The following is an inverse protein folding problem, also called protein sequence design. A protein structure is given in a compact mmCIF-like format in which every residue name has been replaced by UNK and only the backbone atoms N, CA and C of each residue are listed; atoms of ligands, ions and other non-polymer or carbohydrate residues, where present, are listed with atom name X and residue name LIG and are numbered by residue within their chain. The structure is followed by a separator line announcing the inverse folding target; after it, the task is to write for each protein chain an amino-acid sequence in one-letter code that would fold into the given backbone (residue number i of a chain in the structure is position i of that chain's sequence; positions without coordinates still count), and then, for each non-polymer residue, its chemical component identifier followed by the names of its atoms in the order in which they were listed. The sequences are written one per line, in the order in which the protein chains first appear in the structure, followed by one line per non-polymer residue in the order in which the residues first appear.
data_IF_128246455668
#
_entry.id   IF_128246455668
#
_cell.length_a   1.000
_cell.length_b   1.000
_cell.length_c   1.000
_cell.angle_alpha   90.00
_cell.angle_beta   90.00
_cell.angle_gamma   90.00
#
_symmetry.space_group_name_H-M   'P 1'
#
loop_
_entity.id
_entity.type
_entity.pdbx_description
1 polymer ?
#
# COMPACT_ATOMS: atom_id res chain seq x y z
N UNK A 1 9.07 -13.11 -34.40
CA UNK A 1 8.09 -12.55 -33.05
C UNK A 1 7.63 -13.44 -31.92
N UNK A 2 8.00 -13.30 -30.97
CA UNK A 2 8.07 -13.59 -29.83
C UNK A 2 6.33 -13.22 -29.64
N UNK A 3 5.38 -14.11 -29.65
CA UNK A 3 4.24 -14.31 -28.57
C UNK A 3 4.56 -13.75 -26.99
N UNK A 4 4.28 -12.30 -26.74
CA UNK A 4 4.36 -11.58 -25.41
C UNK A 4 3.22 -12.76 -24.79
N UNK A 5 3.60 -13.52 -23.63
CA UNK A 5 2.62 -13.99 -23.20
C UNK A 5 2.20 -12.86 -22.18
N UNK A 6 1.16 -12.44 -22.57
CA UNK A 6 0.60 -11.10 -21.59
C UNK A 6 -0.17 -11.90 -20.44
N UNK A 7 -0.69 -13.18 -20.75
CA UNK A 7 -1.62 -14.20 -19.86
C UNK A 7 -0.87 -15.47 -18.97
N UNK A 8 0.20 -14.69 -18.13
CA UNK A 8 0.52 -15.48 -17.06
C UNK A 8 -0.35 -15.64 -15.60
N UNK A 9 -0.20 -16.41 -14.96
CA UNK A 9 -1.46 -16.07 -13.46
C UNK A 9 -0.79 -14.75 -13.06
N UNK A 10 0.51 -14.52 -12.65
CA UNK A 10 0.90 -13.57 -12.11
C UNK A 10 0.07 -11.80 -12.64
N UNK A 11 0.63 -11.90 -13.64
CA UNK A 11 0.24 -10.34 -14.76
C UNK A 11 -1.55 -10.20 -14.87
N UNK A 12 -2.07 -11.62 -14.29
CA UNK A 12 -3.41 -11.19 -14.52
C UNK A 12 -3.86 -10.78 -12.82
N UNK A 13 -3.27 -11.24 -12.11
CA UNK A 13 -3.59 -10.83 -10.65
C UNK A 13 -3.01 -9.67 -10.86
N UNK A 14 -1.72 -8.69 -10.94
CA UNK A 14 -1.52 -7.88 -11.20
C UNK A 14 -2.66 -6.80 -11.49
N UNK A 15 -2.88 -7.03 -12.98
CA UNK A 15 -4.20 -6.45 -13.53
C UNK A 15 -5.47 -6.57 -13.02
N UNK A 16 -5.73 -7.52 -12.46
CA UNK A 16 -7.18 -7.47 -11.58
C UNK A 16 -6.70 -6.52 -10.07
N UNK A 17 -5.72 -6.29 -9.96
CA UNK A 17 -5.43 -5.18 -8.28
C UNK A 17 -5.66 -3.89 -9.13
N UNK A 18 -5.50 -3.69 -10.68
CA UNK A 18 -5.22 -2.24 -10.89
C UNK A 18 -6.87 -1.89 -11.33
N UNK A 19 -7.42 -2.91 -11.86
CA UNK A 19 -9.14 -2.73 -12.38
C UNK A 19 -9.67 -2.64 -10.79
N UNK A 20 -9.01 -2.83 -9.63
CA UNK A 20 -10.23 -3.30 -8.12
C UNK A 20 -9.86 -1.74 -7.66
N UNK A 21 -8.96 -1.10 -8.34
CA UNK A 21 -8.67 0.53 -7.95
C UNK A 21 -9.65 1.54 -7.76
N UNK A 22 -10.23 1.16 -8.85
CA UNK A 22 -12.14 2.02 -9.38
C UNK A 22 -13.07 1.65 -8.77
N UNK A 23 -12.98 0.42 -8.37
CA UNK A 23 -13.78 -0.18 -7.49
C UNK A 23 -13.61 0.55 -6.57
N UNK A 24 -13.11 0.04 -5.95
CA UNK A 24 -12.59 0.64 -4.44
C UNK A 24 -13.45 2.10 -4.12
N UNK A 25 -12.58 2.86 -5.37
CA UNK A 25 -12.85 4.55 -5.07
C UNK A 25 -14.59 4.47 -5.48
N UNK A 26 -15.22 3.80 -6.05
CA UNK A 26 -16.70 3.79 -6.00
C UNK A 26 -17.55 3.47 -4.86
N UNK A 27 -17.18 2.17 -4.66
CA UNK A 27 -17.10 1.92 -3.05
C UNK A 27 -17.00 2.82 -1.94
N UNK A 28 -16.32 3.62 -2.11
CA UNK A 28 -15.76 4.67 -1.06
C UNK A 28 -17.22 5.74 -1.17
N UNK A 29 -17.15 6.18 -2.26
CA UNK A 29 -18.30 7.51 -2.56
C UNK A 29 -19.91 6.95 -2.45
N UNK A 30 -19.80 5.77 -3.08
CA UNK A 30 -21.36 5.16 -2.57
C UNK A 30 -21.13 4.99 -0.92
N UNK A 31 -20.79 5.44 -0.12
CA UNK A 31 -20.99 5.50 1.88
C UNK A 31 -22.05 6.27 1.37
N UNK A 32 -23.45 6.08 2.17
CA UNK A 32 -24.50 6.75 2.27
C UNK A 32 -24.18 8.18 3.18
N UNK A 33 -24.64 9.22 3.55
CA UNK A 33 -24.30 10.31 4.18
C UNK A 33 -24.62 9.98 6.06
N UNK A 34 -25.67 9.39 6.44
CA UNK A 34 -25.85 8.78 7.19
C UNK A 34 -25.16 7.62 8.17
N UNK A 35 -24.40 7.95 9.27
CA UNK A 35 -23.58 6.24 9.66
C UNK A 35 -24.39 5.50 10.15
N UNK A 36 -25.31 5.52 10.67
CA UNK A 36 -26.17 4.50 11.56
C UNK A 36 -27.15 3.88 11.05
N UNK A 37 -26.81 3.77 9.53
CA UNK A 37 -27.62 2.95 8.19
C UNK A 37 -27.06 1.20 8.34
N UNK A 38 -27.90 0.31 8.08
CA UNK A 38 -27.22 -1.01 7.89
C UNK A 38 -26.48 -0.99 6.14
N UNK A 39 -26.68 -0.01 5.42
CA UNK A 39 -26.10 0.22 4.06
C UNK A 39 -24.81 0.89 4.61
N UNK A 40 -24.49 1.55 5.11
CA UNK A 40 -23.31 2.17 5.98
C UNK A 40 -22.62 0.83 6.20
N UNK A 41 -22.75 0.23 7.12
CA UNK A 41 -22.55 -0.74 7.76
C UNK A 41 -21.71 -2.05 6.99
N UNK A 42 -22.73 -2.34 5.80
CA UNK A 42 -22.16 -3.44 4.41
C UNK A 42 -21.19 -2.93 3.41
N UNK A 43 -21.33 -1.11 2.97
CA UNK A 43 -20.28 -0.79 2.10
C UNK A 43 -19.19 -0.74 2.98
N UNK A 44 -18.95 -0.86 4.64
CA UNK A 44 -17.50 -0.40 4.59
C UNK A 44 -16.67 -1.75 5.22
N UNK A 45 -17.72 -2.71 5.45
CA UNK A 45 -17.33 -4.05 5.05
C UNK A 45 -16.78 -4.49 3.91
N UNK A 46 -17.73 -3.84 2.86
CA UNK A 46 -17.01 -4.20 1.51
C UNK A 46 -15.76 -3.46 0.99
N UNK A 47 -15.51 -2.61 1.47
CA UNK A 47 -14.48 -1.53 1.40
C UNK A 47 -13.47 -2.35 1.80
N UNK A 48 -13.72 -2.43 3.33
CA UNK A 48 -12.60 -3.36 4.58
C UNK A 48 -11.91 -4.65 3.59
N UNK A 49 -12.96 -5.34 2.90
CA UNK A 49 -12.68 -6.02 2.31
C UNK A 49 -12.48 -6.65 1.00
N UNK A 50 -12.62 -5.20 0.13
CA UNK A 50 -11.85 -5.20 -1.08
C UNK A 50 -10.27 -4.97 -1.05
N UNK A 51 -10.30 -3.97 0.04
CA UNK A 51 -8.79 -3.48 0.61
C UNK A 51 -7.96 -4.87 1.25
N UNK A 52 -8.69 -5.75 1.92
CA UNK A 52 -8.11 -6.90 2.35
C UNK A 52 -7.61 -8.14 1.46
N UNK A 53 -8.82 -8.34 0.16
CA UNK A 53 -8.20 -9.25 -0.79
C UNK A 53 -7.03 -8.96 -1.59
N UNK A 54 -7.23 -7.27 -2.04
CA UNK A 54 -5.96 -6.69 -2.52
C UNK A 54 -4.92 -6.92 -1.81
N UNK A 55 -4.36 -6.60 -1.25
CA UNK A 55 -3.36 -6.89 -0.08
C UNK A 55 -3.15 -8.22 0.33
N UNK A 56 -3.35 -9.26 0.22
CA UNK A 56 -3.47 -10.54 0.39
C UNK A 56 -3.28 -11.18 -1.02
N UNK A 57 -3.75 -10.77 -1.52
CA UNK A 57 -3.55 -11.46 -3.29
C UNK A 57 -1.62 -10.95 -3.92
N UNK A 58 -1.43 -9.36 -3.20
CA UNK A 58 -0.31 -8.98 -3.45
C UNK A 58 0.87 -10.09 -2.96
N UNK A 59 0.22 -10.48 -1.34
CA UNK A 59 1.16 -11.23 -0.96
C UNK A 59 1.27 -12.27 -1.58
N UNK A 60 0.44 -13.00 -2.19
CA UNK A 60 0.40 -14.33 -2.80
C UNK A 60 0.76 -14.46 -3.93
N UNK A 61 0.81 -13.64 -4.67
CA UNK A 61 1.76 -13.05 -6.45
C UNK A 61 2.81 -12.92 -5.99
N UNK A 62 3.75 -12.19 -4.79
CA UNK A 62 4.49 -12.72 -4.38
C UNK A 62 5.41 -13.80 -4.56
N UNK A 63 4.59 -14.79 -3.69
CA UNK A 63 4.73 -15.75 -3.17
C UNK A 63 5.03 -16.73 -4.77
N UNK A 64 3.94 -16.82 -5.25
CA UNK A 64 3.67 -17.91 -6.77
C UNK A 64 4.56 -17.32 -7.80
N UNK A 65 4.71 -16.27 -7.87
CA UNK A 65 5.92 -15.95 -8.66
C UNK A 65 7.21 -16.36 -8.80
N UNK A 66 7.48 -16.58 -7.40
CA UNK A 66 8.68 -16.89 -6.87
C UNK A 66 8.96 -18.67 -7.21
N UNK A 67 8.26 -18.81 -6.60
CA UNK A 67 7.90 -20.09 -6.62
C UNK A 67 7.62 -21.22 -7.67
N UNK A 68 7.10 -20.42 -8.82
CA UNK A 68 6.75 -20.82 -10.36
C UNK A 68 7.73 -20.40 -11.69
N UNK A 69 8.68 -19.60 -10.99
CA UNK A 69 10.13 -19.23 -11.95
C UNK A 69 9.11 -18.01 -12.98
N UNK A 70 7.51 -17.89 -12.81
CA UNK A 70 7.18 -17.29 -14.36
C UNK A 70 7.02 -15.76 -13.76
N UNK A 71 8.13 -14.64 -14.31
CA UNK A 71 8.54 -13.82 -13.71
C UNK A 71 8.27 -13.37 -15.32
N UNK A 72 7.46 -11.92 -15.49
CA UNK A 72 7.58 -11.28 -16.97
C UNK A 72 7.90 -10.17 -16.86
N UNK A 73 8.19 -9.37 -18.07
CA UNK A 73 8.98 -7.94 -17.87
C UNK A 73 7.55 -7.11 -17.84
N UNK A 74 6.57 -7.44 -18.11
CA UNK A 74 5.41 -6.40 -17.53
C UNK A 74 4.70 -6.54 -16.29
N UNK A 75 4.89 -7.91 -15.88
CA UNK A 75 4.32 -7.89 -14.19
C UNK A 75 5.68 -6.97 -13.18
N UNK A 76 6.81 -6.95 -13.56
CA UNK A 76 7.94 -7.02 -12.95
C UNK A 76 7.40 -5.42 -12.80
N UNK A 77 6.89 -4.68 -13.86
CA UNK A 77 7.36 -3.20 -14.07
C UNK A 77 6.23 -3.04 -13.05
N UNK A 78 4.93 -3.63 -13.73
CA UNK A 78 3.33 -3.11 -13.14
C UNK A 78 3.18 -3.47 -11.70
N UNK A 79 3.86 -4.92 -10.89
CA UNK A 79 3.70 -5.26 -9.54
C UNK A 79 4.04 -3.92 -8.10
N UNK A 80 5.14 -3.24 -8.42
CA UNK A 80 5.46 -1.82 -7.56
C UNK A 80 4.62 -0.33 -8.11
N UNK A 81 3.62 -0.44 -9.32
CA UNK A 81 3.05 0.49 -10.03
C UNK A 81 1.74 0.02 -8.83
N UNK A 82 0.92 -1.17 -8.94
CA UNK A 82 -0.20 -1.44 -8.39
C UNK A 82 -0.08 -1.01 -7.07
N UNK A 83 0.59 -1.61 -6.38
CA UNK A 83 0.93 -1.54 -4.77
C UNK A 83 0.97 -0.25 -4.37
N UNK A 84 1.72 0.42 -4.98
CA UNK A 84 1.63 2.20 -4.32
C UNK A 84 0.23 2.62 -4.83
N UNK A 85 -0.03 2.58 -6.19
CA UNK A 85 -1.17 3.24 -6.43
C UNK A 85 -2.62 2.69 -5.51
N UNK A 86 -2.39 1.39 -5.02
CA UNK A 86 -3.90 0.95 -4.12
C UNK A 86 -3.69 1.85 -2.32
N UNK A 87 -2.61 1.59 -1.94
CA UNK A 87 -1.89 2.67 -0.71
C UNK A 87 -2.26 3.71 -1.00
N UNK A 88 -2.04 4.72 -1.73
CA UNK A 88 -1.77 6.31 -1.83
C UNK A 88 -3.23 6.54 -1.98
N UNK A 89 -4.16 5.72 -3.08
CA UNK A 89 -5.69 5.24 -2.66
C UNK A 89 -6.24 5.48 -1.95
N UNK A 90 -5.90 4.44 -0.88
CA UNK A 90 -6.57 4.09 0.05
C UNK A 90 -6.55 4.61 1.18
N UNK A 91 -4.99 5.90 1.54
CA UNK A 91 -4.46 6.47 2.04
C UNK A 91 -5.24 8.43 2.09
N UNK A 92 -5.21 8.87 0.66
CA UNK A 92 -6.13 9.72 -0.02
C UNK A 92 -7.74 10.04 0.74
N UNK A 93 -8.01 8.73 0.67
CA UNK A 93 -9.58 8.51 0.88
C UNK A 93 -9.78 8.52 2.03
N UNK A 94 -8.95 7.65 2.89
CA UNK A 94 -8.74 8.12 4.40
C UNK A 94 -8.64 9.70 5.03
N UNK A 95 -8.02 10.49 4.19
CA UNK A 95 -7.61 12.09 4.69
C UNK A 95 -9.27 12.73 4.08
N UNK A 96 -9.77 12.49 2.81
CA UNK A 96 -10.94 12.67 2.66
C UNK A 96 -12.26 12.60 3.61
N UNK A 97 -12.15 11.25 4.27
CA UNK A 97 -13.08 10.43 5.12
C UNK A 97 -12.69 11.60 6.67
N UNK A 98 -11.87 11.29 7.10
CA UNK A 98 -11.60 12.38 8.35
C UNK A 98 -11.23 13.58 8.22
N UNK A 99 -11.98 14.49 8.81
CA UNK A 99 -11.88 16.18 9.03
C UNK A 99 -11.07 16.59 9.15
N UNK A 100 -9.71 17.33 8.23
CA UNK A 100 -8.64 17.54 8.57
C UNK A 100 -8.44 18.70 10.10
N UNK A 101 -10.13 19.32 10.35
CA UNK A 101 -10.26 20.21 11.72
C UNK A 101 -9.69 19.44 12.91
N UNK A 102 -10.14 18.19 12.73
CA UNK A 102 -9.96 17.24 13.96
C UNK A 102 -8.97 16.24 14.09
N UNK A 103 -8.52 15.53 12.93
CA UNK A 103 -7.64 14.44 12.50
C UNK A 103 -7.01 15.14 11.53
N UNK A 104 -5.95 16.02 11.43
CA UNK A 104 -5.13 16.57 10.75
C UNK A 104 -3.88 15.96 10.68
N UNK A 105 -3.57 14.82 11.93
CA UNK A 105 -2.74 13.79 12.02
C UNK A 105 -2.76 12.78 10.90
N UNK A 106 -4.06 12.32 10.30
CA UNK A 106 -4.51 11.55 9.33
C UNK A 106 -3.45 11.93 8.16
N UNK A 107 -3.93 13.08 7.76
CA UNK A 107 -3.49 13.51 7.06
C UNK A 107 -1.88 14.00 6.44
N UNK A 108 -1.14 14.13 7.33
CA UNK A 108 0.14 14.11 7.78
C UNK A 108 1.17 12.97 8.07
N UNK A 109 0.46 11.64 7.93
CA UNK A 109 0.81 10.63 8.39
C UNK A 109 0.66 9.66 6.98
N UNK A 110 -0.26 10.11 6.05
CA UNK A 110 -0.65 9.99 4.50
C UNK A 110 -0.07 10.84 3.98
N UNK A 111 0.57 11.74 3.70
CA UNK A 111 2.09 12.40 3.15
C UNK A 111 3.41 12.16 3.33
N UNK A 112 3.79 11.81 4.43
CA UNK A 112 4.94 10.99 4.47
C UNK A 112 5.04 9.74 4.44
N UNK A 113 4.04 8.80 4.68
CA UNK A 113 4.59 7.61 3.78
C UNK A 113 4.09 7.86 2.43
N UNK A 114 3.26 8.37 1.39
CA UNK A 114 3.57 8.25 0.13
C UNK A 114 4.12 9.11 -0.27
N UNK A 115 4.83 9.80 0.11
CA UNK A 115 6.09 11.34 -0.68
C UNK A 115 7.27 9.67 -0.62
N UNK A 116 7.93 8.93 0.82
CA UNK A 116 8.29 7.97 1.07
C UNK A 116 8.48 7.25 0.51
N UNK A 117 7.55 6.45 -0.02
CA UNK A 117 7.16 5.30 -1.23
C UNK A 117 7.56 5.59 -2.88
N UNK A 118 7.49 6.89 -2.77
CA UNK A 118 7.70 7.49 -4.25
C UNK A 118 9.18 7.60 -4.33
N UNK A 119 9.52 8.67 -3.31
CA UNK A 119 11.24 8.89 -3.16
C UNK A 119 12.17 7.90 -3.33
N UNK A 120 11.71 6.77 -2.13
CA UNK A 120 12.35 5.59 -2.53
C UNK A 120 12.33 4.82 -3.36
N UNK A 121 11.44 4.80 -4.30
CA UNK A 121 11.55 4.00 -5.53
C UNK A 121 12.03 4.94 -6.62
N UNK A 122 11.76 5.96 -6.92
CA UNK A 122 12.78 6.88 -7.10
C UNK A 122 14.68 6.35 -7.58
N UNK A 123 14.46 6.70 -6.05
CA UNK A 123 16.05 6.54 -5.68
C UNK A 123 16.52 5.21 -6.06
N UNK A 124 15.78 3.87 -5.55
CA UNK A 124 16.10 2.48 -6.02
C UNK A 124 16.01 2.36 -7.53
N UNK A 125 15.62 2.80 -8.04
CA UNK A 125 15.48 2.83 -9.69
C UNK A 125 16.72 3.63 -9.98
N UNK A 126 17.21 4.78 -9.56
CA UNK A 126 17.94 5.28 -10.33
C UNK A 126 19.65 4.66 -9.44
N UNK A 127 19.54 4.08 -8.44
CA UNK A 127 20.54 2.89 -8.07
C UNK A 127 20.83 2.14 -9.27
N UNK A 128 19.97 1.28 -9.73
CA UNK A 128 19.95 0.26 -10.40
C UNK A 128 20.44 0.86 -12.11
N UNK A 129 20.29 1.85 -12.02
CA UNK A 129 20.73 2.39 -13.69
C UNK A 129 22.38 2.49 -13.50
N UNK A 130 22.66 2.78 -12.26
CA UNK A 130 23.97 3.05 -11.86
C UNK A 130 24.74 1.91 -11.60
N UNK A 131 24.32 0.25 -11.95
CA UNK A 131 24.75 -0.28 -12.26
C UNK A 131 25.12 -1.02 -10.66
N UNK A 132 24.76 -0.24 -9.55
CA UNK A 132 25.08 -0.28 -7.83
C UNK A 132 23.61 -1.44 -7.75
N UNK A 133 23.27 -2.45 -8.48
CA UNK A 133 22.12 -3.11 -7.13
C UNK A 133 22.62 -3.00 -5.76
N UNK A 134 21.55 -2.29 -5.41
CA UNK A 134 21.46 -2.05 -3.53
C UNK A 134 21.53 -3.37 -2.95
N UNK A 135 22.71 -3.71 -2.42
CA UNK A 135 22.86 -4.89 -1.45
C UNK A 135 22.23 -4.51 -0.42
N UNK A 136 21.50 -3.35 -0.23
CA UNK A 136 20.35 -3.71 0.92
C UNK A 136 19.61 -4.62 0.86
N UNK A 137 19.77 -6.06 1.86
CA UNK A 137 18.99 -6.40 2.21
C UNK A 137 17.46 -6.01 2.23
N UNK A 138 16.66 -6.14 1.66
CA UNK A 138 14.95 -5.47 2.41
C UNK A 138 15.09 -5.96 3.42
N UNK A 139 15.30 -5.08 4.46
CA UNK A 139 15.55 -5.13 6.15
C UNK A 139 14.02 -5.55 6.59
N UNK A 140 14.38 -6.50 7.25
CA UNK A 140 13.14 -7.05 8.46
C UNK A 140 11.85 -5.95 8.47
N UNK A 141 12.53 -4.52 9.04
CA UNK A 141 11.80 -3.68 8.83
C UNK A 141 11.02 -3.21 7.94
N UNK A 142 11.35 -3.15 7.02
CA UNK A 142 10.40 -3.50 5.59
C UNK A 142 9.05 -3.74 5.25
N UNK A 143 9.32 -5.31 5.82
CA UNK A 143 8.48 -6.06 5.80
C UNK A 143 7.17 -5.94 7.12
N UNK A 144 7.99 -5.60 7.94
CA UNK A 144 6.64 -5.12 9.26
C UNK A 144 6.03 -3.57 9.01
N UNK A 145 7.11 -3.04 8.58
CA UNK A 145 5.95 -1.86 8.33
C UNK A 145 5.17 -1.93 7.43
N UNK A 146 5.24 -2.53 6.45
CA UNK A 146 4.42 -2.79 5.08
C UNK A 146 2.79 -3.40 6.08
N UNK A 147 3.29 -4.51 6.16
CA UNK A 147 2.52 -5.29 7.14
C UNK A 147 1.80 -4.12 8.37
N UNK A 148 2.25 -3.75 9.09
CA UNK A 148 1.64 -2.95 10.06
C UNK A 148 0.79 -1.56 9.20
N UNK A 149 1.07 -0.98 8.11
CA UNK A 149 0.34 0.16 7.14
C UNK A 149 -1.08 -0.75 7.11
N UNK A 150 -0.99 -1.45 6.29
CA UNK A 150 -2.23 -2.76 5.53
C UNK A 150 -2.71 -2.38 6.90
N UNK A 151 -2.81 -2.81 8.02
CA UNK A 151 -3.64 -3.11 9.49
C UNK A 151 -4.36 -1.66 9.95
N UNK A 152 -3.31 -0.28 9.98
CA UNK A 152 -3.48 0.71 10.31
C UNK A 152 -4.99 0.98 8.90
N UNK A 153 -4.78 0.48 7.99
CA UNK A 153 -5.45 1.09 6.91
C UNK A 153 -6.91 0.47 7.14
N UNK A 154 -6.57 -0.92 7.39
CA UNK A 154 -7.99 -2.12 7.39
C UNK A 154 -8.45 -1.87 8.61
N UNK A 155 -7.95 -0.95 9.62
CA UNK A 155 -8.74 -0.56 11.05
C UNK A 155 -9.77 0.56 10.78
N UNK A 156 -8.77 1.87 10.16
CA UNK A 156 -9.42 3.12 9.83
C UNK A 156 -10.53 3.26 8.95
N UNK A 157 -10.40 1.85 7.81
CA UNK A 157 -11.96 1.79 6.61
C UNK A 157 -12.69 0.87 7.07
N UNK A 158 -12.44 0.23 8.04
CA UNK A 158 -13.42 -0.51 9.09
C UNK A 158 -14.65 0.42 9.31
N UNK A 159 -14.00 1.55 10.45
CA UNK A 159 -14.88 2.51 10.83
C UNK A 159 -15.72 2.38 12.10
N UNK A 160 -16.15 0.99 12.45
CA UNK A 160 -17.14 0.18 13.55
C UNK A 160 -16.60 -0.47 14.57
N UNK A 161 -16.64 -0.30 15.84
CA UNK A 161 -16.04 -1.35 16.71
C UNK A 161 -15.90 -2.70 15.95
N UNK A 162 -14.62 -3.51 16.16
CA UNK A 162 -14.54 -4.70 15.76
C UNK A 162 -14.27 -5.67 17.50
N UNK A 163 -14.95 -6.71 17.33
CA UNK A 163 -15.09 -6.96 18.63
C UNK A 163 -15.15 -6.56 19.60
N UNK A 164 -16.14 -5.11 19.92
CA UNK A 164 -15.50 -4.41 21.03
C UNK A 164 -14.57 -3.42 21.23
N UNK A 165 -13.92 -3.73 20.47
CA UNK A 165 -12.37 -3.03 20.39
C UNK A 165 -12.50 -1.54 19.58
N UNK A 166 -12.14 -0.49 19.76
CA UNK A 166 -11.73 1.04 19.79
C UNK A 166 -11.07 0.91 17.91
N UNK A 167 -11.62 0.27 16.94
CA UNK A 167 -10.89 0.02 15.66
C UNK A 167 -10.28 1.53 15.52
N UNK A 168 -10.83 2.70 15.37
CA UNK A 168 -10.53 4.03 15.35
C UNK A 168 -9.29 4.55 15.79
N UNK A 169 -9.17 4.81 17.42
CA UNK A 169 -8.19 4.62 18.15
C UNK A 169 -6.75 3.29 17.47
N UNK A 170 -6.78 2.13 17.49
CA UNK A 170 -6.19 1.37 16.98
C UNK A 170 -4.99 1.49 15.47
N UNK A 171 -6.18 1.99 14.39
CA UNK A 171 -5.94 2.03 13.42
C UNK A 171 -5.08 3.84 13.55
N UNK A 172 -5.36 4.26 14.06
CA UNK A 172 -4.28 5.40 14.00
C UNK A 172 -3.43 5.33 14.85
N UNK A 173 -3.16 4.74 16.02
CA UNK A 173 -1.83 4.42 16.46
C UNK A 173 -1.08 3.33 15.76
N UNK A 174 -1.62 2.13 14.83
CA UNK A 174 -0.78 1.76 13.83
C UNK A 174 -0.66 2.75 12.86
N UNK A 175 -1.36 3.33 12.48
CA UNK A 175 -0.83 4.50 11.49
C UNK A 175 0.25 5.16 11.78
N UNK A 176 0.69 6.04 12.92
CA UNK A 176 1.36 6.61 13.28
C UNK A 176 3.07 5.42 13.19
N UNK A 177 2.94 4.43 14.15
CA UNK A 177 4.15 3.37 14.18
C UNK A 177 4.53 3.24 12.28
N UNK A 178 2.95 3.33 11.44
CA UNK A 178 3.98 3.08 10.39
C UNK A 178 4.69 4.02 9.87
N UNK A 179 3.81 5.12 9.89
CA UNK A 179 4.61 6.37 9.72
C UNK A 179 6.34 6.52 10.00
N UNK A 180 6.41 6.31 11.18
CA UNK A 180 7.96 6.42 12.34
C UNK A 180 8.35 5.51 11.24
N UNK A 181 8.07 3.89 11.21
CA UNK A 181 9.01 3.24 11.08
C UNK A 181 9.76 3.40 9.24
N UNK A 182 7.81 4.27 8.91
CA UNK A 182 8.34 4.38 7.02
C UNK A 182 9.31 5.47 7.14
N UNK A 183 9.76 6.22 7.96
CA UNK A 183 10.73 7.28 8.04
C UNK A 183 12.45 6.77 8.55
N UNK A 184 12.15 5.91 9.48
CA UNK A 184 13.23 5.72 9.91
C UNK A 184 13.75 4.21 8.89
N UNK A 185 13.23 3.57 8.02
CA UNK A 185 13.71 2.77 6.72
C UNK A 185 14.36 3.54 5.39
N UNK A 186 13.46 5.20 5.63
CA UNK A 186 13.81 5.89 4.39
C UNK A 186 14.71 6.46 4.42
N UNK A 187 15.21 6.99 5.67
CA UNK A 187 16.52 7.44 5.90
C UNK A 187 17.90 6.66 5.85
N UNK A 188 17.45 5.35 5.87
CA UNK A 188 18.26 3.95 5.68
C UNK A 188 18.78 4.38 4.32
N UNK A 189 17.87 4.57 3.61
CA UNK A 189 18.06 4.26 1.66
C UNK A 189 18.56 5.21 1.06
N UNK A 190 18.22 6.65 2.32
CA UNK A 190 18.90 7.74 1.90
C UNK A 190 20.45 7.81 2.17
N UNK A 191 21.01 7.20 3.25
CA UNK A 191 21.92 7.42 3.51
C UNK A 191 23.07 6.53 2.63
N UNK A 192 22.59 5.17 2.08
CA UNK A 192 22.87 4.17 1.23
C UNK A 192 23.09 4.98 -0.07
N UNK A 193 22.29 5.56 -0.33
CA UNK A 193 21.97 6.61 -2.06
C UNK A 193 22.92 7.33 -1.74
N UNK A 194 23.04 8.41 -0.91
CA UNK A 194 24.16 9.18 -0.75
C UNK A 194 25.66 8.64 -1.01
N UNK A 195 25.87 7.75 -0.35
CA UNK A 195 26.96 6.77 -0.65
C UNK A 195 27.33 6.60 -2.02
N UNK A 196 26.71 5.79 -2.59
CA UNK A 196 26.63 5.60 -4.18
C UNK A 196 26.90 6.84 -4.85
N UNK A 197 26.32 8.41 -5.09
CA UNK A 197 26.97 9.13 -5.20
C UNK A 197 27.72 9.87 -4.84
N UNK A 198 28.63 9.84 -3.78
CA UNK A 198 29.89 9.65 -3.63
C UNK A 198 30.84 8.54 -4.28
N UNK A 199 30.89 7.78 -4.94
CA UNK A 199 31.59 6.74 -5.74
C UNK A 199 31.82 6.93 -6.93
#
# INVERSE_FOLDING_TARGET
MSRIHLMTIPNILTLSRIALIPLFVVLYYCQPTYTDTPIFTWINFSLTGVYAAISLTDYLDGYLARKLNMTSKLGAFLDPVADKLMVSTALVLLVDYYPSNTHWYIGVCALIIISREILVSALREWMSTVGQRSTINVSFIGKVKTFVQIFAILFLLYQQPFFGLPSFEIGVFLLVVATLLTLYSGLIYLKEGIKTFKS
#
